data_IF_005182045261
#
_entry.id   IF_005182045261
#
_cell.length_a   1.000
_cell.length_b   1.000
_cell.length_c   1.000
_cell.angle_alpha   90.00
_cell.angle_beta   90.00
_cell.angle_gamma   90.00
#
_symmetry.space_group_name_H-M   'P 1'
#
loop_
_entity.id
_entity.type
_entity.pdbx_description
1 polymer ?
#
# COMPACT_ATOMS: atom_id res chain seq x y z
N UNK A 1 -5.78 -12.07 9.96
CA UNK A 1 -6.05 -12.72 8.47
C UNK A 1 -5.45 -11.32 7.74
N UNK A 2 -7.47 -10.78 7.57
CA UNK A 2 -7.47 -9.77 6.56
C UNK A 2 -6.29 -8.48 6.71
N UNK A 3 -5.88 -8.19 8.18
CA UNK A 3 -4.50 -7.02 7.94
C UNK A 3 -3.14 -7.30 7.02
N UNK A 4 -3.27 -8.92 6.83
CA UNK A 4 -2.16 -9.31 6.30
C UNK A 4 -2.22 -9.15 4.85
N UNK A 5 -3.50 -9.48 4.36
CA UNK A 5 -3.96 -9.20 3.18
C UNK A 5 -4.22 -7.56 2.50
N UNK A 6 -4.51 -7.10 3.39
CA UNK A 6 -4.24 -5.48 3.04
C UNK A 6 -2.70 -5.20 3.22
N UNK A 7 -1.88 -5.52 3.96
CA UNK A 7 -0.87 -5.34 3.74
C UNK A 7 0.01 -5.31 2.20
N UNK A 8 0.07 -6.93 1.79
CA UNK A 8 -0.01 -7.39 0.92
C UNK A 8 0.19 -7.04 -0.46
N UNK A 9 -1.64 -6.64 -0.37
CA UNK A 9 -1.99 -6.02 -1.50
C UNK A 9 -1.77 -4.71 -1.63
N UNK A 10 -1.18 -3.51 -0.10
CA UNK A 10 -0.89 -2.16 -0.57
C UNK A 10 0.06 -2.62 -1.61
N UNK A 11 1.35 -3.18 -0.83
CA UNK A 11 2.88 -3.88 -1.66
C UNK A 11 2.31 -4.05 -2.93
N UNK A 12 2.32 -4.72 -3.38
CA UNK A 12 1.86 -5.36 -4.60
C UNK A 12 1.35 -4.36 -5.65
N UNK A 13 0.01 -3.17 -4.73
CA UNK A 13 -0.22 -2.01 -6.24
C UNK A 13 1.14 -1.30 -6.27
N UNK A 14 1.76 -0.96 -5.24
CA UNK A 14 2.95 0.20 -5.37
C UNK A 14 4.01 -0.97 -6.11
N UNK A 15 4.80 -1.79 -6.12
CA UNK A 15 5.00 -2.90 -7.57
C UNK A 15 4.57 -2.63 -8.72
N UNK A 16 3.49 -2.61 -8.69
CA UNK A 16 2.22 -2.48 -10.10
C UNK A 16 2.57 -1.17 -10.88
N UNK A 17 2.47 -0.09 -10.08
CA UNK A 17 2.84 0.98 -10.43
C UNK A 17 3.91 1.20 -11.06
N UNK A 18 4.93 1.06 -10.57
CA UNK A 18 6.77 0.82 -10.85
C UNK A 18 6.78 0.47 -12.08
N UNK A 19 6.08 -0.73 -11.77
CA UNK A 19 6.46 -1.62 -13.29
C UNK A 19 5.67 -1.13 -14.17
N UNK A 20 4.42 -0.74 -14.05
CA UNK A 20 4.17 -0.06 -15.25
C UNK A 20 4.59 1.32 -15.49
N UNK A 21 5.24 2.08 -14.73
CA UNK A 21 6.19 3.28 -15.12
C UNK A 21 7.17 2.93 -16.13
N UNK A 22 8.21 1.47 -15.97
CA UNK A 22 9.31 1.05 -16.56
C UNK A 22 8.55 0.51 -18.03
N UNK A 23 7.20 -0.30 -17.65
CA UNK A 23 7.04 -0.55 -19.02
C UNK A 23 6.54 0.20 -20.41
N UNK A 24 5.93 1.75 -19.58
CA UNK A 24 6.16 3.05 -20.26
C UNK A 24 6.84 3.83 -20.98
N UNK A 25 8.24 3.07 -20.32
CA UNK A 25 9.28 3.93 -20.16
C UNK A 25 10.61 3.33 -20.90
N UNK A 26 10.33 1.91 -21.27
CA UNK A 26 11.16 0.83 -22.07
C UNK A 26 10.64 1.15 -23.63
N UNK A 27 11.90 1.11 -24.57
CA UNK A 27 12.10 1.77 -25.55
C UNK A 27 11.08 1.18 -26.60
N UNK A 28 9.71 1.13 -27.04
CA UNK A 28 9.14 -0.19 -27.91
C UNK A 28 9.65 0.00 -28.95
N UNK A 29 10.34 -0.73 -29.77
CA UNK A 29 11.04 -0.52 -31.55
C UNK A 29 9.69 -1.10 -32.33
N UNK A 30 8.89 -0.44 -31.95
CA UNK A 30 7.62 -0.70 -32.93
C UNK A 30 6.90 0.68 -33.58
N UNK A 31 6.69 0.50 -35.00
CA UNK A 31 6.27 1.40 -35.86
C UNK A 31 5.32 3.08 -35.17
N UNK A 32 6.44 3.89 -35.68
CA UNK A 32 6.22 5.43 -34.94
C UNK A 32 5.50 5.98 -34.78
N UNK A 33 4.34 5.34 -34.25
CA UNK A 33 2.62 5.98 -33.88
C UNK A 33 2.27 6.53 -32.62
N UNK A 34 2.72 7.83 -32.56
CA UNK A 34 1.67 8.14 -31.05
C UNK A 34 2.58 7.68 -29.66
N UNK A 35 3.42 8.36 -29.68
CA UNK A 35 4.29 8.53 -28.35
C UNK A 35 3.86 8.50 -27.63
N UNK A 36 3.57 7.07 -26.74
CA UNK A 36 2.80 7.58 -24.97
C UNK A 36 2.27 8.57 -24.32
N UNK A 37 1.24 9.12 -23.92
CA UNK A 37 1.32 10.48 -23.76
C UNK A 37 1.47 10.38 -22.55
N UNK A 38 2.85 10.89 -21.37
CA UNK A 38 3.85 11.18 -20.60
C UNK A 38 3.06 11.57 -19.84
N UNK A 39 1.69 12.71 -19.94
CA UNK A 39 1.12 13.12 -18.66
C UNK A 39 0.34 12.37 -18.09
N UNK A 40 -0.19 11.66 -19.06
CA UNK A 40 -1.36 10.32 -18.78
C UNK A 40 -0.95 9.10 -17.96
N UNK A 41 0.50 8.86 -18.68
CA UNK A 41 1.20 8.06 -17.52
C UNK A 41 1.60 8.22 -16.09
N UNK A 42 1.93 9.59 -15.69
CA UNK A 42 2.22 10.21 -14.60
C UNK A 42 1.25 10.31 -13.95
N UNK A 43 -0.06 10.88 -14.43
CA UNK A 43 -1.40 10.63 -13.80
C UNK A 43 -1.56 9.60 -13.21
N UNK A 44 -1.71 8.23 -13.66
CA UNK A 44 -1.78 6.81 -13.59
C UNK A 44 -0.68 6.63 -12.12
N UNK A 45 0.18 6.69 -12.52
CA UNK A 45 1.45 6.47 -11.50
C UNK A 45 1.09 7.44 -10.47
N UNK A 46 0.97 8.88 -10.33
CA UNK A 46 0.78 9.21 -9.34
C UNK A 46 -0.79 8.66 -8.28
N UNK A 47 -1.73 8.51 -9.45
CA UNK A 47 -2.94 7.80 -8.66
C UNK A 47 -2.39 6.72 -8.18
N UNK A 48 -2.33 5.71 -8.41
CA UNK A 48 -1.65 4.47 -8.29
C UNK A 48 -1.14 4.12 -6.89
N UNK A 49 -0.18 5.19 -6.85
CA UNK A 49 0.57 5.31 -6.06
C UNK A 49 0.21 6.07 -4.57
N UNK A 50 -0.17 7.32 -4.86
CA UNK A 50 -1.27 7.59 -3.64
C UNK A 50 -2.55 7.09 -2.93
N UNK A 51 -3.01 5.88 -4.08
CA UNK A 51 -3.89 5.26 -3.59
C UNK A 51 -3.21 3.98 -2.76
N UNK A 52 -2.32 3.39 -3.02
CA UNK A 52 -1.62 2.47 -2.57
C UNK A 52 -0.70 2.85 -1.26
N UNK A 53 -0.35 3.93 -1.47
CA UNK A 53 0.07 4.29 0.16
C UNK A 53 -0.62 4.69 0.80
N UNK A 54 -1.67 5.26 0.71
CA UNK A 54 -3.10 5.48 1.81
C UNK A 54 -3.66 3.87 2.00
N UNK A 55 -3.69 3.08 1.48
CA UNK A 55 -3.90 1.73 2.07
C UNK A 55 -2.81 1.04 2.99
N UNK A 56 -1.79 1.49 2.77
CA UNK A 56 -0.52 1.09 3.48
C UNK A 56 -0.47 1.75 4.69
N UNK A 57 -1.00 2.84 4.53
CA UNK A 57 -1.12 4.01 5.85
C UNK A 57 -2.35 3.39 6.45
N UNK A 58 -3.55 2.66 6.21
CA UNK A 58 -4.94 1.94 6.65
C UNK A 58 -4.03 0.94 7.36
N UNK A 59 -3.35 0.32 6.86
CA UNK A 59 -2.89 -1.24 7.30
C UNK A 59 -2.54 -1.17 8.81
N UNK A 60 -1.01 0.03 8.83
CA UNK A 60 -0.22 0.30 9.50
C UNK A 60 -1.14 0.91 10.91
N UNK A 61 -2.01 1.67 10.46
CA UNK A 61 -2.99 2.53 11.45
C UNK A 61 -4.18 1.32 12.25
N UNK A 62 -4.36 0.67 11.50
CA UNK A 62 -5.19 -1.16 12.01
C UNK A 62 -4.36 -1.87 13.23
N UNK A 63 -3.29 -1.86 12.73
CA UNK A 63 -1.34 -3.00 13.35
C UNK A 63 -1.80 -2.08 15.10
N UNK A 64 -1.34 -0.92 14.98
CA UNK A 64 -0.98 -0.05 15.56
C UNK A 64 -2.36 0.09 17.05
N UNK A 65 -3.46 0.62 16.15
CA UNK A 65 -4.55 0.32 17.08
C UNK A 65 -4.75 -0.93 17.90
N UNK A 66 -4.61 -2.37 17.35
CA UNK A 66 -4.78 -3.19 18.07
C UNK A 66 -4.03 -3.87 18.97
N UNK A 67 -2.51 -3.38 18.81
CA UNK A 67 -1.64 -3.39 19.76
C UNK A 67 -1.85 -2.71 21.07
N UNK A 68 -2.20 -1.62 20.49
CA UNK A 68 -2.76 -1.05 22.29
C UNK A 68 -3.98 -1.26 22.80
N UNK A 69 -4.65 -1.76 21.87
CA UNK A 69 -6.29 -2.29 22.69
C UNK A 69 -5.89 -3.43 23.39
N UNK A 70 -4.88 -4.46 22.89
CA UNK A 70 -4.11 -5.52 24.03
C UNK A 70 -3.10 -5.26 25.24
N UNK A 71 -2.49 -4.32 24.82
CA UNK A 71 -1.65 -3.48 25.58
C UNK A 71 -2.72 -3.29 27.49
N UNK A 72 -3.79 -2.62 26.47
CA UNK A 72 -4.66 -1.85 27.18
C UNK A 72 -5.49 -3.22 28.40
N UNK A 73 -5.75 -4.13 27.91
CA UNK A 73 -6.27 -5.38 28.34
C UNK A 73 -5.45 -6.52 28.53
N UNK A 74 -3.88 -6.20 28.19
CA UNK A 74 -3.06 -6.78 29.15
C UNK A 74 -2.70 -6.35 31.10
N UNK A 75 -2.78 -4.98 30.78
CA UNK A 75 -2.45 -3.96 31.77
C UNK A 75 -3.81 -4.43 32.82
N UNK A 76 -4.99 -4.70 32.29
CA UNK A 76 -6.51 -4.84 33.36
C UNK A 76 -6.06 -5.89 34.10
N UNK A 77 -6.47 -7.20 32.89
CA UNK A 77 -6.08 -8.15 33.74
C UNK A 77 -4.64 -8.69 34.64
N UNK A 78 -3.65 -7.65 34.22
CA UNK A 78 -2.71 -7.63 35.39
C UNK A 78 -3.00 -7.66 36.77
N UNK A 79 -4.25 -6.79 36.81
CA UNK A 79 -4.68 -5.53 38.13
C UNK A 79 -5.53 -6.48 38.57
N UNK A 80 -6.10 -7.63 38.03
CA UNK A 80 -7.27 -8.41 38.44
C UNK A 80 -6.73 -9.58 39.08
N UNK A 81 -5.72 -9.78 38.90
CA UNK A 81 -5.44 -11.16 39.12
C UNK A 81 -3.96 -11.58 40.60
N UNK A 82 -4.06 -10.33 41.13
CA UNK A 82 -3.34 -9.89 42.53
C UNK A 82 -4.80 -9.83 44.02
N UNK A 83 -5.85 -10.08 43.38
CA UNK A 83 -7.05 -10.00 44.42
C UNK A 83 -7.21 -11.39 44.98
#
# INVERSE_FOLDING_TARGET
MRKYVLLLSSSLMIICAIVQLISAYVPKTGPVGKGLNGKLVWFQFACTFIGGASYLLLAIYWIVKEKRAKKAARSEGAWNGRE
#
